data_IF_882693505533
#
_entry.id   IF_882693505533
#
_cell.length_a   1.000
_cell.length_b   1.000
_cell.length_c   1.000
_cell.angle_alpha   90.00
_cell.angle_beta   90.00
_cell.angle_gamma   90.00
#
_symmetry.space_group_name_H-M   'P 1'
#
loop_
_entity.id
_entity.type
_entity.pdbx_description
1 polymer ?
#
# COMPACT_ATOMS: atom_id res chain seq x y z
N UNK A 1 -9.48 11.63 -2.43
CA UNK A 1 -9.51 11.70 -4.04
C UNK A 1 -8.72 12.12 -4.72
N UNK A 2 -7.88 11.92 -5.02
CA UNK A 2 -6.55 12.82 -5.44
C UNK A 2 -7.27 14.00 -7.18
N UNK A 3 -6.50 15.03 -7.35
CA UNK A 3 -7.38 15.85 -7.84
C UNK A 3 -6.99 15.34 -8.93
N UNK A 4 -7.89 15.27 -10.32
CA UNK A 4 -7.17 15.05 -11.88
C UNK A 4 -6.11 16.26 -12.51
N UNK A 5 -4.86 16.13 -12.85
CA UNK A 5 -4.89 17.03 -14.19
C UNK A 5 -3.77 16.56 -15.17
N UNK A 6 -4.49 17.10 -16.35
CA UNK A 6 -3.75 16.76 -17.51
C UNK A 6 -1.99 16.20 -17.79
N UNK A 7 -1.76 16.00 -18.32
CA UNK A 7 0.65 15.94 -18.21
C UNK A 7 0.20 17.13 -19.01
N UNK A 8 -0.41 17.94 -20.03
CA UNK A 8 0.22 19.19 -20.46
C UNK A 8 -0.26 20.09 -19.27
N UNK A 9 -0.95 20.60 -18.38
CA UNK A 9 -0.78 21.05 -17.23
C UNK A 9 -0.05 20.90 -16.08
N UNK A 10 0.39 19.45 -16.13
CA UNK A 10 1.03 19.06 -14.54
C UNK A 10 2.67 19.69 -15.32
N UNK A 11 2.78 19.51 -16.99
CA UNK A 11 4.22 20.43 -16.93
C UNK A 11 4.07 21.51 -16.90
N UNK A 12 3.20 22.11 -17.12
CA UNK A 12 3.13 23.52 -16.69
C UNK A 12 3.19 24.02 -15.50
N UNK A 13 2.87 23.61 -14.21
CA UNK A 13 2.33 23.89 -13.01
C UNK A 13 3.19 22.72 -12.06
N UNK A 14 4.28 22.36 -12.27
CA UNK A 14 5.12 20.86 -11.47
C UNK A 14 5.39 21.52 -10.44
N UNK A 15 6.28 22.67 -10.39
CA UNK A 15 6.56 23.08 -9.10
C UNK A 15 5.46 23.34 -7.97
N UNK A 16 3.88 24.25 -8.20
CA UNK A 16 3.09 24.16 -7.57
C UNK A 16 2.68 22.94 -7.25
N UNK A 17 2.17 22.28 -8.18
CA UNK A 17 2.20 20.46 -7.79
C UNK A 17 2.89 19.50 -6.75
N UNK A 18 3.87 20.35 -7.10
CA UNK A 18 5.13 19.54 -5.81
C UNK A 18 4.67 20.28 -4.21
N UNK A 19 4.71 21.37 -4.53
CA UNK A 19 4.74 22.55 -3.14
C UNK A 19 3.39 22.21 -2.68
N UNK A 20 2.45 21.64 -3.70
CA UNK A 20 1.04 21.05 -2.66
C UNK A 20 1.19 20.43 -2.19
N UNK A 21 1.70 19.05 -3.04
CA UNK A 21 2.07 17.63 -2.28
C UNK A 21 2.52 17.99 -0.86
N UNK A 22 3.95 18.10 -1.20
CA UNK A 22 5.01 18.90 0.00
C UNK A 22 4.47 19.71 1.40
N UNK A 23 3.91 20.73 1.16
CA UNK A 23 3.12 21.35 2.24
C UNK A 23 2.07 21.57 2.63
N UNK A 24 1.14 20.88 1.90
CA UNK A 24 -0.57 20.93 1.83
C UNK A 24 -0.85 19.17 2.05
N UNK A 25 -0.14 18.04 1.62
CA UNK A 25 -0.43 16.74 1.36
C UNK A 25 -1.10 16.54 0.58
N UNK A 26 -1.57 17.34 -0.54
CA UNK A 26 -1.96 17.46 -1.97
C UNK A 26 -1.83 16.32 -2.54
N UNK A 27 -2.94 14.97 -3.07
CA UNK A 27 -2.78 14.11 -4.27
C UNK A 27 -3.24 14.46 -5.85
N UNK A 28 -2.23 14.16 -6.12
CA UNK A 28 -2.32 14.57 -7.39
C UNK A 28 -2.46 13.38 -8.68
N UNK A 29 -3.89 13.29 -9.58
CA UNK A 29 -3.77 12.33 -10.59
C UNK A 29 -3.17 12.54 -11.90
N UNK A 30 -1.73 12.55 -12.91
CA UNK A 30 -1.63 12.78 -13.97
C UNK A 30 -2.25 12.21 -14.66
N UNK A 31 -3.03 12.60 -15.80
CA UNK A 31 -3.79 11.56 -17.15
C UNK A 31 -3.11 12.36 -18.28
N UNK A 32 -3.32 11.24 -18.93
CA UNK A 32 -2.61 11.26 -20.67
C UNK A 32 -3.36 10.75 -21.30
N UNK A 33 -4.29 11.68 -22.10
CA UNK A 33 -5.28 11.08 -22.73
C UNK A 33 -6.57 10.49 -22.21
N UNK A 34 -6.60 11.24 -21.30
CA UNK A 34 -7.60 11.16 -20.60
C UNK A 34 -7.78 9.34 -19.51
N UNK A 35 -6.87 9.22 -19.65
CA UNK A 35 -6.49 7.95 -18.39
C UNK A 35 -5.26 8.27 -17.53
N UNK A 36 -5.61 7.68 -16.52
CA UNK A 36 -4.67 7.76 -15.17
C UNK A 36 -3.46 7.58 -15.77
N UNK A 37 -2.29 7.97 -15.53
CA UNK A 37 -0.72 7.52 -16.38
C UNK A 37 0.16 7.69 -14.34
N UNK A 38 0.33 8.45 -13.89
CA UNK A 38 0.77 9.03 -12.91
C UNK A 38 0.27 9.43 -11.76
N UNK A 39 0.82 9.71 -10.84
CA UNK A 39 0.45 10.73 -9.30
C UNK A 39 1.61 11.09 -9.05
N UNK A 40 1.30 12.46 -8.55
CA UNK A 40 2.01 12.74 -7.48
C UNK A 40 1.70 13.05 -6.31
N UNK A 41 2.55 12.54 -5.06
CA UNK A 41 1.89 12.33 -3.88
C UNK A 41 3.02 12.89 -2.90
N UNK A 42 2.80 12.82 -1.88
CA UNK A 42 3.46 13.47 -0.35
C UNK A 42 4.39 12.07 -0.15
N UNK A 43 5.82 12.48 -0.14
CA UNK A 43 7.25 11.32 -0.22
C UNK A 43 6.77 10.69 0.76
N UNK A 44 6.06 11.04 1.89
CA UNK A 44 5.41 10.09 3.38
C UNK A 44 5.08 8.76 2.48
N UNK A 45 3.82 9.08 2.05
CA UNK A 45 3.51 7.75 1.72
C UNK A 45 4.11 7.22 0.46
N UNK A 46 4.76 7.34 -0.25
CA UNK A 46 5.86 6.26 -1.10
C UNK A 46 6.78 5.48 0.18
N UNK A 47 7.40 6.05 0.78
CA UNK A 47 8.24 5.79 2.08
C UNK A 47 7.13 4.82 2.73
N UNK A 48 5.93 5.26 3.35
CA UNK A 48 5.31 4.28 4.32
C UNK A 48 4.57 3.45 3.51
N UNK A 49 4.80 3.21 1.88
CA UNK A 49 4.37 2.33 1.58
C UNK A 49 5.39 0.99 1.53
N UNK A 50 6.71 1.86 0.95
CA UNK A 50 8.03 0.79 0.84
C UNK A 50 8.28 0.02 1.73
N UNK A 51 8.20 0.97 2.95
CA UNK A 51 8.14 0.16 4.45
C UNK A 51 7.22 -0.91 5.04
N UNK A 52 5.95 -0.30 4.52
CA UNK A 52 5.34 -1.41 4.47
C UNK A 52 4.91 -2.96 3.82
N UNK A 53 5.29 -2.76 2.51
CA UNK A 53 6.05 -3.36 1.62
C UNK A 53 6.97 -4.84 2.12
N UNK A 54 7.86 -3.90 2.61
CA UNK A 54 9.15 -4.34 3.34
C UNK A 54 9.03 -5.27 4.15
N UNK A 55 8.07 -4.99 5.24
CA UNK A 55 7.79 -5.46 6.63
C UNK A 55 6.44 -6.75 6.18
N UNK A 56 5.64 -6.74 4.78
CA UNK A 56 4.78 -7.75 4.57
C UNK A 56 5.97 -8.47 4.21
N UNK A 57 6.67 -8.70 3.19
CA UNK A 57 7.45 -9.56 2.71
C UNK A 57 8.29 -10.05 3.88
N UNK A 58 8.42 -9.64 4.47
CA UNK A 58 9.52 -10.22 5.75
C UNK A 58 8.86 -11.14 6.69
N UNK A 59 7.18 -10.49 6.85
CA UNK A 59 6.01 -11.21 7.10
C UNK A 59 5.83 -12.82 6.70
N UNK A 60 5.81 -12.78 5.54
CA UNK A 60 5.41 -13.77 4.27
C UNK A 60 6.79 -14.62 4.91
N UNK A 61 8.01 -14.81 4.50
CA UNK A 61 8.79 -15.39 4.94
C UNK A 61 9.37 -15.57 5.94
N UNK A 62 9.16 -15.29 7.10
CA UNK A 62 8.98 -15.86 8.24
C UNK A 62 8.06 -16.95 8.72
N UNK A 63 6.96 -16.15 8.20
CA UNK A 63 5.87 -17.82 8.00
C UNK A 63 5.90 -18.72 7.46
N UNK A 64 6.60 -18.78 6.27
CA UNK A 64 7.12 -19.40 5.22
C UNK A 64 8.09 -20.73 5.56
N UNK A 65 8.98 -19.81 6.61
CA UNK A 65 10.08 -20.73 7.20
C UNK A 65 9.44 -21.79 8.40
N UNK A 66 8.68 -20.57 9.17
CA UNK A 66 8.38 -21.39 10.71
C UNK A 66 7.32 -22.43 9.82
N UNK A 67 6.51 -22.71 8.63
CA UNK A 67 5.79 -23.76 8.45
C UNK A 67 6.57 -25.13 7.34
N UNK A 68 7.80 -24.67 7.24
CA UNK A 68 8.49 -25.21 5.76
C UNK A 68 8.47 -26.68 6.73
N UNK A 69 7.92 -27.86 5.78
CA UNK A 69 8.06 -29.00 6.26
C UNK A 69 6.73 -29.91 7.02
N UNK A 70 5.97 -28.88 6.92
CA UNK A 70 4.54 -29.13 7.79
C UNK A 70 3.65 -29.36 6.83
N UNK A 71 2.23 -30.17 6.81
CA UNK A 71 1.48 -30.73 5.67
C UNK A 71 0.45 -29.37 5.55
N UNK A 72 0.00 -28.95 4.57
CA UNK A 72 -1.20 -27.87 4.56
C UNK A 72 -2.02 -28.60 5.04
N UNK A 73 -2.55 -29.49 5.67
CA UNK A 73 -3.99 -29.47 6.47
C UNK A 73 -3.65 -29.36 8.01
N UNK A 74 -2.66 -29.83 8.17
CA UNK A 74 -1.83 -29.65 9.28
C UNK A 74 -1.80 -27.90 9.71
N UNK A 75 -1.52 -27.13 8.96
CA UNK A 75 -1.50 -25.02 8.83
C UNK A 75 -2.90 -24.78 8.98
N UNK A 76 -3.40 -25.35 8.54
CA UNK A 76 -4.83 -25.28 7.70
C UNK A 76 -6.16 -25.47 9.73
N UNK A 77 -5.48 -26.66 9.75
CA UNK A 77 -5.95 -26.84 11.34
C UNK A 77 -5.39 -25.77 12.68
N UNK A 78 -4.22 -25.18 12.28
CA UNK A 78 -3.69 -24.52 13.43
C UNK A 78 -4.36 -23.25 13.12
N UNK A 79 -4.53 -22.53 12.12
CA UNK A 79 -5.43 -21.28 11.40
C UNK A 79 -6.32 -21.36 11.75
N UNK A 80 -7.77 -22.48 11.64
CA UNK A 80 -8.86 -22.41 12.07
C UNK A 80 -8.95 -22.62 13.71
N UNK A 81 -8.21 -23.04 14.70
CA UNK A 81 -7.80 -22.56 15.98
C UNK A 81 -7.49 -21.59 16.58
N UNK A 82 -7.10 -21.05 15.87
CA UNK A 82 -6.45 -19.24 15.60
C UNK A 82 -7.81 -18.43 15.40
N UNK A 83 -8.50 -18.94 14.93
CA UNK A 83 -9.34 -18.04 13.84
C UNK A 83 -10.89 -18.08 15.58
N UNK A 84 -10.92 -19.60 15.57
CA UNK A 84 -12.07 -19.76 16.08
C UNK A 84 -11.74 -19.29 17.85
N UNK A 85 -10.65 -19.04 18.09
CA UNK A 85 -10.25 -18.11 19.64
C UNK A 85 -10.25 -16.82 19.37
N UNK A 86 -9.87 -16.09 17.99
CA UNK A 86 -9.93 -15.01 17.85
C UNK A 86 -11.44 -14.73 18.15
N UNK A 87 -12.70 -14.99 17.58
CA UNK A 87 -13.78 -14.64 17.36
C UNK A 87 -14.17 -14.73 18.52
N UNK A 88 -14.04 -15.56 19.42
CA UNK A 88 -15.01 -15.88 21.10
C UNK A 88 -14.46 -14.86 22.11
N UNK A 89 -13.29 -14.01 21.37
CA UNK A 89 -12.54 -13.05 22.46
C UNK A 89 -13.10 -11.60 21.91
N UNK A 90 -13.72 -11.70 21.19
CA UNK A 90 -14.87 -10.37 20.56
C UNK A 90 -16.16 -10.57 21.10
N UNK A 91 -16.46 -11.45 21.26
CA UNK A 91 -18.15 -11.86 21.73
C UNK A 91 -17.62 -11.36 23.07
#
# INVERSE_FOLDING_TARGET
MGKIVTIEDARKKLGDLVDGARLRGDQYIISKKGKPAAAIVPIEIVQRHEESKRVLLRLIEEVHEKNKGKKAEEIESIIDEAVKWARRKKA
#
